data_IF_209063797635
#
_entry.id   IF_209063797635
#
_cell.length_a   1.000
_cell.length_b   1.000
_cell.length_c   1.000
_cell.angle_alpha   90.00
_cell.angle_beta   90.00
_cell.angle_gamma   90.00
#
_symmetry.space_group_name_H-M   'P 1'
#
loop_
_entity.id
_entity.type
_entity.pdbx_description
1 polymer ?
#
# COMPACT_ATOMS: atom_id res chain seq x y z
N UNK A 1 13.36 12.96 -6.87
CA UNK A 1 12.43 11.72 -5.99
C UNK A 1 12.24 10.95 -7.43
N UNK A 2 12.20 9.76 -7.53
CA UNK A 2 11.78 8.38 -8.46
C UNK A 2 10.60 7.94 -7.58
N UNK A 3 9.46 7.80 -8.86
CA UNK A 3 8.31 7.07 -9.02
C UNK A 3 8.53 5.53 -9.42
N UNK A 4 8.67 4.70 -9.20
CA UNK A 4 8.60 2.88 -10.14
C UNK A 4 7.85 2.23 -9.44
N UNK A 5 7.05 1.04 -10.56
CA UNK A 5 6.39 0.04 -10.03
C UNK A 5 8.25 -1.01 -9.80
N UNK A 6 8.15 -2.07 -9.14
CA UNK A 6 9.28 -2.70 -8.32
C UNK A 6 8.81 -4.05 -8.19
N UNK A 7 9.44 -5.64 -8.25
CA UNK A 7 8.99 -6.53 -7.79
C UNK A 7 9.48 -6.85 -6.18
N UNK A 8 9.23 -7.72 -5.51
CA UNK A 8 9.41 -8.00 -4.38
C UNK A 8 10.50 -8.25 -4.04
N UNK A 9 11.38 -9.34 -4.85
CA UNK A 9 12.53 -9.62 -4.45
C UNK A 9 13.42 -8.40 -4.51
N UNK A 10 13.14 -7.16 -5.42
CA UNK A 10 13.81 -6.10 -5.66
C UNK A 10 13.95 -5.06 -4.83
N UNK A 11 13.35 -5.32 -3.71
CA UNK A 11 12.80 -4.13 -2.74
C UNK A 11 12.34 -4.10 -1.11
N UNK A 12 12.46 -5.74 -1.24
CA UNK A 12 12.06 -5.95 -0.06
C UNK A 12 13.18 -5.87 1.16
N UNK A 13 14.25 -6.70 1.34
CA UNK A 13 15.38 -6.03 2.17
C UNK A 13 15.73 -5.07 2.26
N UNK A 14 15.68 -3.65 1.75
CA UNK A 14 15.96 -2.71 1.57
C UNK A 14 14.80 -1.58 2.50
N UNK A 15 13.65 -2.21 1.96
CA UNK A 15 12.47 -2.00 2.70
C UNK A 15 11.95 -2.23 4.13
N UNK A 16 12.77 -3.34 4.69
CA UNK A 16 12.82 -3.65 5.80
C UNK A 16 12.67 -2.37 7.32
N UNK A 17 13.44 -1.65 6.96
CA UNK A 17 13.26 -0.35 8.11
C UNK A 17 12.61 0.25 8.18
N UNK A 18 11.64 0.59 6.84
CA UNK A 18 10.53 1.53 6.55
C UNK A 18 9.14 0.71 7.07
N UNK A 19 9.54 -0.69 6.76
CA UNK A 19 8.12 -1.62 7.65
C UNK A 19 8.42 -1.30 8.65
N UNK A 20 9.24 -1.61 9.69
CA UNK A 20 9.70 -1.79 11.52
C UNK A 20 8.85 0.01 11.46
N UNK A 21 9.20 1.03 11.30
CA UNK A 21 8.80 2.30 11.17
C UNK A 21 7.28 2.37 11.15
N UNK A 22 6.84 1.44 10.03
CA UNK A 22 5.28 1.64 9.73
C UNK A 22 4.57 0.83 10.58
N UNK A 23 5.17 -0.22 11.03
CA UNK A 23 4.42 -1.03 12.32
C UNK A 23 4.43 -0.50 13.51
N UNK A 24 5.37 0.16 14.15
CA UNK A 24 5.45 0.86 15.04
C UNK A 24 4.66 1.80 15.61
N UNK A 25 4.48 2.89 14.36
CA UNK A 25 3.66 3.88 13.79
C UNK A 25 2.21 3.14 14.34
N UNK A 26 1.79 2.59 13.26
CA UNK A 26 0.37 2.03 13.16
C UNK A 26 -0.44 1.07 13.38
N UNK A 27 0.25 0.16 14.18
CA UNK A 27 0.06 -1.32 14.54
C UNK A 27 -0.62 -1.18 15.56
N UNK A 28 -1.94 -1.86 15.87
CA UNK A 28 -2.89 -1.80 17.04
C UNK A 28 -2.16 -3.54 17.40
N UNK A 29 -2.65 -3.86 18.78
CA UNK A 29 -2.33 -5.33 19.52
C UNK A 29 -1.15 -5.57 19.42
N UNK A 30 -0.19 -4.68 19.32
CA UNK A 30 1.70 -4.88 19.26
C UNK A 30 1.92 -6.10 20.18
N UNK A 31 1.14 -6.28 20.98
CA UNK A 31 1.65 -6.68 22.25
C UNK A 31 1.64 -8.28 22.29
N UNK A 32 0.49 -8.78 21.38
CA UNK A 32 0.25 -10.07 20.90
C UNK A 32 0.48 -10.47 19.15
N UNK A 33 0.07 -9.55 18.53
CA UNK A 33 0.36 -9.50 16.95
C UNK A 33 2.16 -8.97 16.78
N UNK A 34 2.71 -9.65 16.09
CA UNK A 34 3.89 -8.95 15.65
C UNK A 34 4.15 -8.81 14.52
N UNK A 35 5.06 -8.31 13.97
CA UNK A 35 5.67 -8.18 12.56
C UNK A 35 6.30 -9.18 12.22
N UNK A 36 5.77 -10.04 11.15
CA UNK A 36 6.35 -11.08 10.58
C UNK A 36 6.07 -11.41 9.14
N UNK A 37 6.31 -10.76 7.74
CA UNK A 37 5.68 -10.75 6.71
C UNK A 37 5.84 -12.44 5.85
N UNK A 38 4.84 -12.85 5.27
CA UNK A 38 5.04 -13.94 4.53
C UNK A 38 5.97 -13.55 3.42
N UNK A 39 7.21 -14.06 3.11
CA UNK A 39 7.68 -13.78 1.93
C UNK A 39 7.41 -14.71 0.60
N UNK A 40 7.23 -15.91 1.44
CA UNK A 40 6.34 -16.72 0.65
C UNK A 40 5.14 -16.58 -0.27
N UNK A 41 4.01 -16.11 0.39
CA UNK A 41 2.63 -15.36 0.16
C UNK A 41 3.13 -14.23 -0.54
N UNK A 42 4.07 -13.55 -0.69
CA UNK A 42 4.20 -12.07 -1.41
C UNK A 42 4.89 -12.24 -2.79
N UNK A 43 5.60 -13.38 -2.74
CA UNK A 43 6.85 -13.91 -3.91
C UNK A 43 5.34 -15.12 -4.75
N UNK A 44 4.50 -15.72 -3.73
CA UNK A 44 3.33 -15.94 -4.90
C UNK A 44 2.25 -15.47 -5.35
N UNK A 45 2.06 -14.54 -4.72
CA UNK A 45 1.05 -13.30 -4.69
C UNK A 45 1.50 -12.50 -6.08
N UNK A 46 3.09 -12.64 -6.27
CA UNK A 46 3.48 -11.20 -7.21
C UNK A 46 3.26 -12.46 -8.33
N UNK A 47 4.16 -13.66 -8.38
CA UNK A 47 4.08 -14.78 -9.38
C UNK A 47 2.97 -15.27 -10.02
N UNK A 48 1.63 -14.71 -9.58
CA UNK A 48 0.51 -14.75 -9.99
C UNK A 48 -0.31 -13.72 -10.52
N UNK A 49 0.66 -12.41 -10.30
CA UNK A 49 0.60 -10.90 -11.22
C UNK A 49 -0.72 -9.88 -9.71
N UNK A 50 -1.05 -10.85 -8.90
CA UNK A 50 -1.43 -10.14 -7.96
C UNK A 50 -0.95 -9.37 -6.93
N UNK A 51 -0.01 -9.04 -6.33
CA UNK A 51 0.74 -8.19 -6.30
C UNK A 51 1.31 -7.03 -7.24
N UNK A 52 1.43 -5.63 -6.68
CA UNK A 52 1.71 -4.81 -7.11
C UNK A 52 2.40 -4.07 -6.24
N UNK A 53 4.02 -3.36 -6.54
CA UNK A 53 4.27 -2.39 -5.60
C UNK A 53 4.77 -1.74 -6.47
N UNK A 54 4.48 -0.26 -5.96
CA UNK A 54 5.09 1.13 -6.10
C UNK A 54 5.99 1.72 -5.24
N UNK A 55 7.00 2.21 -5.54
CA UNK A 55 8.05 2.81 -4.64
C UNK A 55 8.51 4.40 -5.06
N UNK A 56 8.87 5.12 -3.94
CA UNK A 56 9.27 6.21 -4.03
C UNK A 56 10.57 6.35 -3.45
N UNK A 57 11.84 6.19 -4.64
CA UNK A 57 13.01 6.70 -4.50
C UNK A 57 13.57 8.23 -4.35
N UNK A 58 14.70 8.27 -3.39
CA UNK A 58 15.28 9.34 -2.94
C UNK A 58 16.49 9.11 -3.27
N UNK A 59 17.48 9.62 -4.00
CA UNK A 59 19.00 9.52 -5.08
C UNK A 59 18.94 8.07 -4.17
N UNK A 60 18.28 7.00 -4.83
CA UNK A 60 17.98 5.81 -5.44
C UNK A 60 18.00 4.69 -3.88
N UNK A 61 17.41 5.47 -2.95
CA UNK A 61 16.67 4.91 -1.21
C UNK A 61 15.70 5.02 -1.34
N UNK A 62 14.76 4.14 -1.30
CA UNK A 62 13.14 4.28 -0.43
C UNK A 62 13.02 4.36 0.46
N UNK A 63 12.06 5.46 0.02
CA UNK A 63 11.48 6.43 1.30
C UNK A 63 10.38 6.13 1.54
N UNK A 64 9.41 5.44 0.85
CA UNK A 64 7.99 5.40 0.31
C UNK A 64 7.96 3.75 -0.10
N UNK A 65 7.02 2.93 0.15
CA UNK A 65 6.15 1.97 -0.50
C UNK A 65 4.55 2.19 -0.75
N UNK A 66 4.09 1.71 -1.67
CA UNK A 66 2.44 1.59 -1.74
C UNK A 66 2.54 0.26 -2.51
N UNK A 67 1.68 -0.88 -1.64
CA UNK A 67 1.83 -2.47 -2.25
C UNK A 67 0.16 -2.47 -2.45
N UNK A 68 -0.47 -3.02 -3.60
CA UNK A 68 -1.96 -3.67 -3.50
C UNK A 68 -2.25 -5.18 -4.10
N UNK A 69 -3.12 -5.42 -3.46
CA UNK A 69 -3.63 -6.61 -3.82
C UNK A 69 -4.55 -6.85 -5.37
N UNK A 70 -4.47 -7.22 -6.63
CA UNK A 70 -5.19 -7.38 -7.47
C UNK A 70 -5.46 -8.34 -7.83
N UNK A 71 -6.95 -8.05 -7.98
CA UNK A 71 -8.06 -9.44 -7.96
C UNK A 71 -9.40 -9.51 -8.79
N UNK A 72 -9.69 -10.01 -9.54
CA UNK A 72 -11.16 -10.12 -9.87
C UNK A 72 -11.95 -10.20 -8.53
N UNK A 73 -13.24 -9.41 -8.63
CA UNK A 73 -14.13 -9.31 -7.75
C UNK A 73 -15.13 -10.60 -7.73
N UNK A 74 -15.34 -11.17 -6.68
CA UNK A 74 -16.42 -12.30 -6.80
C UNK A 74 -17.83 -11.57 -7.39
N UNK A 75 -18.25 -10.81 -6.87
CA UNK A 75 -19.39 -10.34 -7.09
C UNK A 75 -19.79 -9.60 -8.64
N UNK A 76 -18.58 -8.79 -9.25
CA UNK A 76 -18.35 -8.34 -10.50
C UNK A 76 -17.54 -8.53 -11.09
N UNK A 77 -17.21 -10.38 -11.53
CA UNK A 77 -16.25 -10.72 -12.03
C UNK A 77 -15.55 -10.27 -13.38
N UNK A 78 -16.55 -9.35 -14.33
CA UNK A 78 -15.90 -8.47 -15.30
C UNK A 78 -14.43 -7.46 -15.16
N UNK A 79 -15.00 -7.57 -13.53
CA UNK A 79 -13.63 -6.54 -13.15
C UNK A 79 -12.74 -6.89 -12.30
N UNK A 80 -11.47 -5.72 -12.41
CA UNK A 80 -10.23 -6.57 -10.97
C UNK A 80 -10.41 -5.10 -10.11
N UNK A 81 -10.43 -5.69 -8.89
CA UNK A 81 -10.05 -4.53 -8.12
C UNK A 81 -9.06 -4.25 -7.58
N UNK A 82 -8.27 -3.77 -6.50
CA UNK A 82 -7.17 -2.92 -6.30
C UNK A 82 -7.09 -3.22 -4.94
N UNK A 83 -6.99 -3.64 -3.56
CA UNK A 83 -6.83 -3.02 -2.25
C UNK A 83 -5.66 -2.91 -1.48
N UNK A 84 -5.58 -1.98 -0.91
CA UNK A 84 -4.33 -1.53 -0.42
C UNK A 84 -3.75 -2.73 0.75
N UNK A 85 -2.74 -3.20 0.64
CA UNK A 85 -1.89 -4.02 1.32
C UNK A 85 -1.13 -3.28 2.19
N UNK A 86 -0.67 -1.97 2.01
CA UNK A 86 0.58 -1.19 2.26
C UNK A 86 0.64 0.00 2.07
N UNK A 87 0.67 1.04 2.72
CA UNK A 87 1.54 2.14 1.84
C UNK A 87 1.97 3.30 3.25
N UNK A 88 3.19 3.41 3.14
CA UNK A 88 3.77 4.23 4.03
C UNK A 88 4.76 5.06 3.26
N UNK A 89 4.87 6.09 4.20
CA UNK A 89 5.73 7.23 3.37
C UNK A 89 6.87 7.62 5.02
N UNK A 90 8.22 7.76 4.76
CA UNK A 90 9.19 8.52 5.74
C UNK A 90 8.96 9.29 5.95
N UNK A 91 8.46 9.72 7.25
CA UNK A 91 8.03 11.32 7.70
C UNK A 91 8.66 12.18 7.66
N UNK A 92 9.93 12.41 7.24
CA UNK A 92 10.62 13.56 7.12
C UNK A 92 10.45 13.92 5.41
N UNK A 93 9.37 13.08 4.13
CA UNK A 93 8.93 13.00 3.28
C UNK A 93 7.49 13.29 3.09
N UNK A 94 6.58 13.40 3.83
CA UNK A 94 5.47 13.81 4.21
C UNK A 94 5.03 14.87 4.41
N UNK A 95 6.33 16.32 4.41
CA UNK A 95 5.78 17.70 3.63
C UNK A 95 5.60 18.21 2.37
N UNK A 96 4.99 18.49 1.37
CA UNK A 96 5.05 18.75 0.31
C UNK A 96 3.90 17.66 -0.49
N UNK A 97 4.82 16.90 -2.10
CA UNK A 97 3.80 16.73 -2.83
C UNK A 97 3.88 14.60 -3.08
N UNK A 98 4.99 14.84 -2.13
CA UNK A 98 5.51 12.85 -2.50
C UNK A 98 4.37 11.98 -2.43
N UNK A 99 3.36 12.10 -1.35
CA UNK A 99 2.64 10.70 -1.11
C UNK A 99 1.61 11.08 -2.16
N UNK A 100 1.24 12.21 -2.75
CA UNK A 100 0.30 12.19 -3.79
C UNK A 100 0.65 11.86 -4.85
N UNK A 101 1.61 12.19 -5.67
CA UNK A 101 2.64 11.43 -6.56
C UNK A 101 2.77 10.12 -6.64
N UNK A 102 2.94 9.89 -5.59
CA UNK A 102 3.59 8.12 -5.56
C UNK A 102 1.84 7.39 -5.77
N UNK A 103 0.53 8.01 -4.83
CA UNK A 103 -0.52 7.21 -5.33
C UNK A 103 -1.02 7.91 -6.78
N UNK A 104 -0.78 8.92 -7.71
CA UNK A 104 -1.25 9.49 -8.83
C UNK A 104 -0.37 8.26 -9.69
N UNK A 105 0.57 7.92 -9.28
CA UNK A 105 1.64 7.26 -10.43
C UNK A 105 0.90 5.56 -10.14
N UNK A 106 0.65 5.34 -8.76
CA UNK A 106 0.25 3.88 -9.07
C UNK A 106 -0.91 3.73 -9.70
N UNK A 107 -2.20 4.73 -9.61
CA UNK A 107 -3.20 5.02 -10.82
C UNK A 107 -3.08 4.81 -11.48
N UNK A 108 -2.39 5.35 -12.32
CA UNK A 108 -1.60 6.02 -13.72
C UNK A 108 -1.49 3.84 -14.11
N UNK A 109 -1.01 3.60 -13.13
CA UNK A 109 -0.16 1.62 -13.80
C UNK A 109 -1.31 0.86 -13.28
N UNK A 110 -1.97 1.30 -12.59
CA UNK A 110 -3.24 0.45 -12.23
C UNK A 110 -4.20 0.80 -13.75
N UNK A 111 -4.68 2.09 -14.26
CA UNK A 111 -5.25 2.14 -15.21
C UNK A 111 -4.81 1.55 -16.37
N UNK A 112 -3.47 1.35 -16.62
CA UNK A 112 -3.28 0.75 -17.65
C UNK A 112 -3.01 -0.82 -17.68
N UNK A 113 -2.54 -1.85 -16.55
CA UNK A 113 -3.58 -2.71 -15.93
C UNK A 113 -4.79 -2.85 -16.02
N UNK A 114 -5.76 -2.49 -16.28
CA UNK A 114 -7.47 -2.45 -16.72
C UNK A 114 -7.85 -2.90 -15.21
N UNK A 115 -7.26 -2.11 -14.09
CA UNK A 115 -7.89 -1.88 -12.43
C UNK A 115 -9.12 -1.12 -12.91
N UNK A 116 -10.04 -1.91 -12.27
CA UNK A 116 -11.78 -1.00 -11.91
C UNK A 116 -11.92 -0.09 -10.69
N UNK A 117 -11.34 -0.68 -9.74
CA UNK A 117 -11.47 0.24 -8.53
C UNK A 117 -10.22 -0.36 -7.62
N UNK A 118 -9.89 0.60 -7.14
CA UNK A 118 -8.71 0.56 -5.93
C UNK A 118 -9.37 1.15 -4.25
N UNK A 119 -9.25 0.70 -3.91
CA UNK A 119 -9.84 0.45 -2.52
C UNK A 119 -8.43 0.82 -1.63
N UNK A 120 -9.12 2.15 -0.87
CA UNK A 120 -7.42 2.59 0.06
C UNK A 120 -8.35 2.91 1.72
N UNK A 121 -7.18 2.16 2.61
CA UNK A 121 -8.08 2.16 4.10
C UNK A 121 -6.98 2.98 5.08
N UNK A 122 -7.25 3.73 5.55
CA UNK A 122 -6.52 4.91 6.57
C UNK A 122 -6.90 4.22 7.96
N UNK A 123 -5.64 4.76 8.76
CA UNK A 123 -5.61 4.19 10.47
C UNK A 123 -7.00 5.72 10.88
N UNK A 124 -7.76 5.18 12.14
CA UNK A 124 -8.48 6.50 12.56
C UNK A 124 -7.24 7.39 13.31
N UNK A 125 -5.94 6.58 13.56
CA UNK A 125 -5.59 7.19 15.05
C UNK A 125 -4.39 7.83 14.32
N UNK A 126 -4.71 7.22 12.69
CA UNK A 126 -3.24 8.06 11.74
C UNK A 126 -3.67 8.42 10.42
N UNK A 127 -4.44 9.04 10.33
CA UNK A 127 -5.58 9.33 8.89
C UNK A 127 -4.82 9.78 7.67
N UNK A 128 -4.55 9.69 6.88
CA UNK A 128 -4.59 10.74 5.78
C UNK A 128 -5.88 10.84 4.73
N UNK A 129 -6.82 10.85 5.21
CA UNK A 129 -8.78 11.27 4.56
C UNK A 129 -8.75 12.14 3.52
N UNK A 130 -7.76 13.44 4.13
CA UNK A 130 -7.83 14.98 3.72
C UNK A 130 -6.80 14.51 2.09
N UNK A 131 -6.02 13.72 1.93
CA UNK A 131 -5.27 13.51 0.91
C UNK A 131 -6.09 12.65 -0.24
N UNK A 132 -6.76 11.82 0.24
CA UNK A 132 -7.36 10.41 -0.26
C UNK A 132 -8.78 11.65 -0.93
N UNK A 133 -9.41 12.41 -0.13
CA UNK A 133 -10.57 13.40 -1.08
C UNK A 133 -10.11 14.23 -1.77
N UNK A 134 -8.80 14.34 -1.59
CA UNK A 134 -8.08 15.49 -2.96
C UNK A 134 -7.93 14.98 -3.78
N UNK A 135 -7.42 13.47 -3.94
CA UNK A 135 -7.23 12.80 -5.12
C UNK A 135 -8.13 12.03 -5.55
N UNK A 136 -9.66 12.82 -4.90
CA UNK A 136 -10.94 12.00 -5.99
C UNK A 136 -11.48 10.94 -5.27
N UNK A 137 -10.76 10.25 -3.98
CA UNK A 137 -11.51 9.35 -3.33
C UNK A 137 -12.63 9.48 -2.71
N UNK A 138 -13.75 8.35 -2.59
CA UNK A 138 -14.86 9.38 -2.03
C UNK A 138 -14.56 7.85 -0.34
N UNK A 139 -15.11 7.94 0.54
CA UNK A 139 -15.55 7.27 2.02
C UNK A 139 -16.68 6.44 1.19
N UNK A 140 -16.83 5.01 1.09
CA UNK A 140 -17.64 4.60 1.07
C UNK A 140 -17.81 2.84 2.15
N UNK A 141 -17.03 3.02 2.97
CA UNK A 141 -17.43 1.71 3.99
C UNK A 141 -16.40 2.01 5.04
N UNK A 142 -16.90 1.74 6.51
CA UNK A 142 -16.18 1.52 7.38
C UNK A 142 -15.41 0.32 7.91
N UNK A 143 -14.19 -0.20 8.56
CA UNK A 143 -14.08 -1.08 8.85
C UNK A 143 -13.91 -1.52 10.32
N UNK A 144 -14.41 -2.48 10.68
CA UNK A 144 -14.39 -2.83 12.09
C UNK A 144 -13.02 -4.20 12.39
N UNK A 145 -13.29 -3.89 13.74
CA UNK A 145 -11.82 -5.13 13.99
C UNK A 145 -12.26 -5.79 15.13
N UNK A 146 -11.92 -6.99 15.99
CA UNK A 146 -12.38 -7.46 17.37
C UNK A 146 -11.33 -8.50 17.23
N UNK A 147 -10.64 -8.02 18.26
CA UNK A 147 -9.19 -9.42 18.45
C UNK A 147 -10.12 -10.51 19.18
N UNK A 148 -9.66 -11.89 18.51
CA UNK A 148 -10.19 -13.05 18.96
C UNK A 148 -9.65 -14.08 20.04
N UNK A 149 -8.53 -13.54 20.36
CA UNK A 149 -7.23 -14.58 21.33
C UNK A 149 -6.79 -13.69 22.05
#
# INVERSE_FOLDING_TARGET
>A
MLFQQEFFSDCYVEAKELLNMHYEEIALNKDFIKLNPSIEQYEDAEKHGILKIFTARDEGVIVGYFAVLVTKSLHYQDHLYANNDVIFLHPDYRKGFTASKLIKFSIECLVQDGVSMLFMNTKIHKPFDLLLQRLGFKHVENVYSKRLI
#
